data_IF_787762049080
#
_entry.id   IF_787762049080
#
_cell.length_a   1.000
_cell.length_b   1.000
_cell.length_c   1.000
_cell.angle_alpha   90.00
_cell.angle_beta   90.00
_cell.angle_gamma   90.00
#
_symmetry.space_group_name_H-M   'P 1'
#
loop_
_entity.id
_entity.type
_entity.pdbx_description
1 polymer ?
#
# COMPACT_ATOMS: atom_id res chain seq x y z
N UNK A 1 24.32 -23.09 72.97
CA UNK A 1 24.55 -24.26 72.77
C UNK A 1 25.61 -24.30 71.68
N UNK A 2 26.51 -24.26 71.49
CA UNK A 2 27.30 -24.00 69.93
C UNK A 2 28.14 -25.55 70.05
N UNK A 3 28.20 -25.73 68.47
CA UNK A 3 28.65 -27.23 68.20
C UNK A 3 29.95 -26.51 66.93
N UNK A 4 31.08 -26.12 66.67
CA UNK A 4 32.19 -26.50 65.78
C UNK A 4 31.75 -27.48 64.54
N UNK A 5 31.84 -27.13 63.46
CA UNK A 5 31.97 -27.81 62.58
C UNK A 5 33.77 -27.48 62.17
N UNK A 6 34.12 -28.95 62.04
CA UNK A 6 35.85 -29.08 61.95
C UNK A 6 35.73 -29.63 60.49
N UNK A 7 36.64 -29.05 59.63
CA UNK A 7 37.11 -29.00 58.34
C UNK A 7 37.97 -30.67 58.54
N UNK A 8 37.34 -31.36 57.44
CA UNK A 8 38.25 -32.58 56.71
C UNK A 8 38.31 -32.09 55.15
N UNK A 9 39.89 -31.75 54.69
CA UNK A 9 40.80 -31.52 53.70
C UNK A 9 40.53 -32.81 52.55
N UNK A 10 40.60 -32.65 51.56
CA UNK A 10 40.77 -33.55 50.29
C UNK A 10 41.59 -35.32 50.57
N UNK A 11 40.56 -36.22 50.30
CA UNK A 11 41.47 -37.05 49.24
C UNK A 11 41.21 -37.34 47.85
N UNK A 12 41.86 -37.42 47.19
CA UNK A 12 41.61 -37.46 45.28
C UNK A 12 41.44 -38.58 44.93
N UNK A 13 40.01 -39.15 44.13
CA UNK A 13 39.87 -40.16 43.38
C UNK A 13 40.01 -39.64 42.16
N UNK A 14 41.00 -40.22 41.83
CA UNK A 14 41.61 -40.23 40.20
C UNK A 14 40.62 -41.63 39.42
N UNK A 15 39.63 -40.99 38.27
CA UNK A 15 38.97 -42.08 38.00
C UNK A 15 37.73 -41.31 37.57
N UNK A 16 37.81 -40.43 36.42
CA UNK A 16 36.52 -39.49 35.62
C UNK A 16 36.69 -38.97 34.37
N UNK A 17 37.73 -39.45 33.72
CA UNK A 17 37.96 -39.16 32.07
C UNK A 17 38.10 -40.17 31.01
N UNK A 18 37.45 -41.19 31.36
CA UNK A 18 36.63 -42.45 29.79
C UNK A 18 35.43 -42.31 29.51
N UNK A 19 34.75 -41.38 30.47
CA UNK A 19 33.56 -41.48 30.05
C UNK A 19 32.87 -40.46 29.34
N UNK A 20 33.02 -39.41 29.57
CA UNK A 20 32.93 -38.39 29.07
C UNK A 20 33.42 -38.17 27.31
N UNK A 21 34.09 -38.73 26.72
CA UNK A 21 34.59 -38.52 25.84
C UNK A 21 33.92 -39.09 24.63
N UNK A 22 32.62 -40.60 24.90
CA UNK A 22 31.80 -40.99 24.10
C UNK A 22 30.83 -40.10 23.67
N UNK A 23 30.50 -39.58 24.76
CA UNK A 23 28.84 -38.49 23.84
C UNK A 23 29.36 -37.45 23.16
N UNK A 24 30.52 -36.98 23.20
CA UNK A 24 30.94 -35.95 22.16
C UNK A 24 30.85 -36.57 20.85
N UNK A 25 31.23 -37.83 20.40
CA UNK A 25 31.59 -38.53 19.11
C UNK A 25 30.53 -38.93 18.18
N UNK A 26 29.24 -38.78 19.16
CA UNK A 26 27.83 -39.04 18.46
C UNK A 26 27.27 -37.87 18.17
N UNK A 27 27.76 -36.91 18.46
CA UNK A 27 26.62 -35.31 18.34
C UNK A 27 27.41 -34.67 17.11
N UNK A 28 28.08 -34.87 16.41
CA UNK A 28 28.94 -34.80 15.11
C UNK A 28 28.55 -35.34 14.21
N UNK A 29 27.80 -36.40 14.02
CA UNK A 29 27.52 -37.44 12.89
C UNK A 29 26.03 -36.92 12.18
N UNK A 30 25.66 -36.21 12.98
CA UNK A 30 24.31 -35.40 12.01
C UNK A 30 24.51 -34.38 11.52
N UNK A 31 25.84 -34.44 10.19
CA UNK A 31 25.89 -33.28 9.31
C UNK A 31 24.41 -33.51 8.69
N UNK A 32 23.14 -32.46 8.51
CA UNK A 32 22.29 -32.54 7.60
C UNK A 32 23.20 -32.39 6.09
N UNK A 33 22.72 -33.01 5.05
CA UNK A 33 23.09 -32.50 3.56
C UNK A 33 22.09 -31.82 3.63
N UNK A 34 22.16 -30.54 4.17
CA UNK A 34 21.50 -29.62 3.42
C UNK A 34 22.19 -29.14 2.11
N UNK A 35 21.78 -28.62 0.83
CA UNK A 35 22.54 -28.22 -0.11
C UNK A 35 22.75 -27.12 0.06
N UNK A 36 23.99 -26.40 -0.30
CA UNK A 36 24.59 -24.96 -0.29
C UNK A 36 23.49 -24.17 -0.89
N UNK A 37 22.29 -23.72 -0.94
CA UNK A 37 21.69 -22.32 -1.08
C UNK A 37 22.64 -21.31 -0.12
N UNK A 38 23.24 -21.18 -1.29
CA UNK A 38 24.28 -19.24 -0.85
C UNK A 38 22.94 -18.93 -1.31
N UNK A 39 22.60 -18.05 -0.20
CA UNK A 39 22.02 -16.79 -0.11
C UNK A 39 22.45 -16.07 -0.93
N UNK A 40 21.96 -15.81 -1.93
CA UNK A 40 22.53 -14.42 -3.62
C UNK A 40 21.36 -13.64 -2.16
N UNK A 41 21.79 -12.93 -1.17
CA UNK A 41 21.15 -12.02 -0.18
C UNK A 41 21.25 -11.30 -1.00
N UNK A 42 20.90 -10.85 -2.27
CA UNK A 42 20.79 -9.24 -2.37
C UNK A 42 20.09 -8.48 -1.56
N UNK A 43 21.00 -7.85 -0.78
CA UNK A 43 20.18 -6.65 0.17
C UNK A 43 19.47 -5.86 -1.11
N UNK A 44 18.01 -5.46 -0.46
CA UNK A 44 17.05 -5.19 -1.32
C UNK A 44 17.15 -3.96 -0.82
N UNK A 45 18.07 -2.85 -1.36
CA UNK A 45 18.66 -1.82 -1.17
C UNK A 45 17.69 -0.65 -2.50
N UNK A 46 16.22 -0.51 -1.79
CA UNK A 46 15.01 -0.26 -2.03
C UNK A 46 14.09 -0.86 -2.73
N UNK A 47 13.05 -0.29 -3.10
CA UNK A 47 11.72 -0.73 -3.98
C UNK A 47 12.22 -0.05 -4.97
N UNK A 48 12.30 -1.26 -6.04
CA UNK A 48 12.86 -0.79 -7.50
C UNK A 48 11.48 -0.60 -7.87
N UNK A 49 11.08 0.02 -8.49
CA UNK A 49 9.61 0.38 -8.80
C UNK A 49 9.15 -0.38 -10.21
N UNK A 50 10.08 -1.02 -10.98
CA UNK A 50 9.96 -2.36 -11.87
C UNK A 50 9.57 -3.50 -11.25
N UNK A 51 10.63 -3.59 -10.42
CA UNK A 51 10.24 -5.00 -9.40
C UNK A 51 9.04 -5.06 -8.66
N UNK A 52 8.56 -3.71 -8.05
CA UNK A 52 7.15 -3.68 -7.66
C UNK A 52 5.99 -3.91 -8.89
N UNK A 53 6.04 -3.12 -9.84
CA UNK A 53 5.35 -3.50 -11.04
C UNK A 53 4.76 -4.41 -11.30
N UNK A 54 6.44 -5.41 -11.43
CA UNK A 54 5.73 -6.80 -11.88
C UNK A 54 7.44 -7.39 -12.22
N UNK A 55 7.62 -8.51 -12.73
CA UNK A 55 8.45 -9.51 -14.35
C UNK A 55 7.74 -8.93 -15.38
N UNK A 56 8.09 -9.07 -16.62
CA UNK A 56 7.20 -8.84 -17.58
C UNK A 56 6.38 -9.76 -17.65
N UNK A 57 6.96 -11.18 -16.75
CA UNK A 57 6.03 -12.51 -16.93
C UNK A 57 4.71 -12.09 -16.17
N UNK A 58 3.41 -12.30 -16.73
CA UNK A 58 2.23 -12.00 -16.29
C UNK A 58 1.65 -13.43 -16.36
N UNK A 59 2.29 -14.80 -15.99
CA UNK A 59 1.96 -15.79 -16.46
C UNK A 59 0.40 -16.05 -15.18
N UNK A 60 -0.55 -16.09 -15.32
CA UNK A 60 -1.37 -16.49 -13.90
C UNK A 60 -2.49 -15.26 -13.96
N UNK A 61 -1.79 -13.79 -14.39
CA UNK A 61 -2.61 -12.76 -14.27
C UNK A 61 -3.51 -12.08 -15.86
N UNK A 62 -4.65 -11.70 -15.24
CA UNK A 62 -5.51 -10.89 -16.23
C UNK A 62 -4.78 -9.80 -16.89
N UNK A 63 -5.11 -9.61 -18.05
CA UNK A 63 -4.45 -8.19 -19.18
C UNK A 63 -5.41 -7.32 -19.41
N UNK A 64 -4.93 -6.10 -19.36
CA UNK A 64 -5.80 -4.93 -20.14
C UNK A 64 -5.69 -5.39 -22.15
N UNK A 65 -6.33 -5.77 -22.76
CA UNK A 65 -5.72 -5.75 -24.15
C UNK A 65 -7.40 -5.27 -25.11
N UNK A 66 -8.22 -5.43 -24.42
CA UNK A 66 -9.88 -5.28 -25.09
C UNK A 66 -10.33 -3.79 -24.36
N UNK A 67 -11.31 -3.12 -25.04
CA UNK A 67 -12.54 -2.33 -24.01
C UNK A 67 -13.05 -3.19 -23.20
N UNK A 68 -13.53 -2.46 -22.19
CA UNK A 68 -14.26 -3.18 -21.22
C UNK A 68 -15.90 -2.51 -21.29
N UNK A 69 -16.86 -3.38 -20.49
CA UNK A 69 -17.79 -1.92 -20.00
C UNK A 69 -17.69 -2.04 -18.70
N UNK A 70 -17.70 -0.79 -18.15
CA UNK A 70 -17.50 -0.76 -16.86
C UNK A 70 -18.64 -0.60 -16.21
N UNK A 71 -18.47 -1.22 -15.12
CA UNK A 71 -20.14 -1.27 -13.90
C UNK A 71 -19.93 -0.73 -12.83
N UNK A 72 -20.79 0.69 -12.94
CA UNK A 72 -20.66 1.10 -11.30
C UNK A 72 -21.88 0.73 -10.41
N UNK A 73 -21.62 0.44 -9.10
CA UNK A 73 -20.83 0.66 -8.33
C UNK A 73 -19.35 -0.37 -8.34
N UNK A 74 -19.53 -1.32 -8.87
CA UNK A 74 -18.89 -2.75 -9.25
C UNK A 74 -17.37 -2.32 -9.13
N UNK A 75 -16.96 -1.73 -10.38
CA UNK A 75 -15.83 -1.01 -10.52
C UNK A 75 -15.35 0.31 -9.85
N UNK A 76 -15.30 0.68 -8.84
CA UNK A 76 -14.90 1.49 -7.74
C UNK A 76 -13.78 0.08 -6.76
N UNK A 77 -14.31 -0.65 -6.38
CA UNK A 77 -13.53 -1.98 -5.72
C UNK A 77 -12.70 -2.44 -6.80
N UNK A 78 -11.98 -3.45 -5.92
CA UNK A 78 -10.71 -4.26 -6.05
C UNK A 78 -11.10 -5.04 -7.87
N UNK A 79 -10.22 -5.25 -8.64
CA UNK A 79 -10.56 -5.88 -9.57
C UNK A 79 -8.61 -6.85 -9.53
N UNK A 80 -8.96 -7.91 -8.56
CA UNK A 80 -7.72 -8.91 -8.11
C UNK A 80 -7.35 -9.33 -8.86
N UNK A 81 -8.05 -10.03 -10.38
CA UNK A 81 -7.00 -11.03 -11.20
C UNK A 81 -6.20 -10.10 -11.81
N UNK A 82 -5.77 -8.54 -11.52
CA UNK A 82 -5.07 -7.89 -12.42
C UNK A 82 -3.45 -7.63 -11.51
N UNK A 83 -2.26 -7.48 -11.67
CA UNK A 83 -1.36 -7.32 -10.69
C UNK A 83 -0.98 -6.46 -9.65
N UNK A 84 -1.63 -4.93 -10.83
CA UNK A 84 -1.54 -3.50 -10.22
C UNK A 84 -2.91 -3.02 -10.30
N UNK A 85 -3.23 -2.18 -9.22
CA UNK A 85 -4.74 -1.16 -9.29
C UNK A 85 -3.65 0.04 -8.41
N UNK A 86 -4.38 1.29 -8.10
CA UNK A 86 -4.12 2.34 -7.36
C UNK A 86 -5.42 3.49 -7.92
N UNK A 87 -5.74 3.44 -6.23
CA UNK A 87 -7.13 4.72 -6.01
C UNK A 87 -5.97 5.87 -5.72
N UNK A 88 -6.37 6.49 -6.56
CA UNK A 88 -5.22 8.02 -6.18
C UNK A 88 -6.26 9.48 -6.28
N UNK A 89 -6.37 10.00 -5.39
CA UNK A 89 -6.94 11.14 -4.84
C UNK A 89 -6.04 12.51 -4.66
N UNK A 90 -6.30 13.31 -5.70
CA UNK A 90 -5.35 14.54 -5.21
C UNK A 90 -6.45 15.84 -4.99
N UNK A 91 -6.11 16.60 -4.57
CA UNK A 91 -7.24 18.02 -4.11
C UNK A 91 -6.14 19.02 -3.80
N UNK A 92 -6.65 20.39 -4.46
CA UNK A 92 -6.29 21.89 -3.45
C UNK A 92 -7.30 21.97 -3.16
N UNK A 93 -7.07 22.14 -1.87
CA UNK A 93 -8.14 22.85 -0.63
C UNK A 93 -7.47 24.74 -0.22
N UNK A 94 -8.40 25.16 -0.02
CA UNK A 94 -8.14 26.43 1.09
C UNK A 94 -8.87 26.91 2.12
N UNK A 95 -8.48 27.08 3.22
CA UNK A 95 -9.36 27.58 4.14
C UNK A 95 -9.83 28.67 4.04
N UNK A 96 -10.62 29.55 5.61
CA UNK A 96 -11.17 30.52 5.68
C UNK A 96 -10.38 31.41 5.32
N UNK A 97 -8.95 31.73 5.42
CA UNK A 97 -7.89 32.86 4.87
C UNK A 97 -7.90 32.90 3.38
N UNK A 98 -8.03 32.09 2.53
CA UNK A 98 -7.60 31.13 1.42
C UNK A 98 -6.17 31.11 1.34
N UNK A 99 -5.79 30.16 2.56
CA UNK A 99 -4.20 29.29 2.36
C UNK A 99 -4.96 28.84 1.74
N UNK A 100 -3.77 28.21 1.11
CA UNK A 100 -3.58 27.18 -0.26
C UNK A 100 -3.11 25.74 0.68
N UNK A 101 -3.78 24.29 0.24
CA UNK A 101 -3.38 23.48 0.57
C UNK A 101 -3.15 22.10 -0.33
N UNK A 102 -1.83 21.72 -0.81
CA UNK A 102 -1.99 20.26 -1.44
C UNK A 102 -2.37 19.07 -0.73
N UNK A 103 -3.63 18.29 -0.91
CA UNK A 103 -3.61 17.00 -0.32
C UNK A 103 -3.26 16.02 -1.79
N UNK A 104 -2.63 14.83 -1.40
CA UNK A 104 -2.66 13.80 -1.80
C UNK A 104 -3.25 12.21 -1.20
N UNK A 105 -3.34 11.32 -1.32
CA UNK A 105 -3.64 10.22 -1.06
C UNK A 105 -3.69 9.31 -1.81
N UNK A 106 -2.89 8.06 -2.33
CA UNK A 106 -2.84 6.91 -2.98
C UNK A 106 -2.97 5.63 -1.87
N UNK A 107 -3.61 4.74 -2.25
CA UNK A 107 -3.67 3.47 -2.27
C UNK A 107 -3.06 2.52 -3.27
N UNK A 108 -2.24 2.08 -3.20
CA UNK A 108 -1.67 1.03 -4.25
C UNK A 108 -1.83 -0.67 -4.12
N UNK A 109 -2.41 -1.23 -4.61
CA UNK A 109 -2.51 -2.94 -4.70
C UNK A 109 -1.50 -3.76 -5.64
N UNK A 110 -0.31 -4.39 -5.12
CA UNK A 110 -0.04 -5.22 -5.52
C UNK A 110 -0.29 -6.77 -5.61
N UNK A 111 -0.45 -7.49 -6.72
CA UNK A 111 -0.31 -9.04 -6.60
C UNK A 111 1.06 -9.41 -6.44
N UNK A 112 1.28 -10.24 -5.57
CA UNK A 112 2.45 -11.04 -5.78
C UNK A 112 2.59 -12.08 -6.19
N UNK A 113 1.28 -12.89 -6.14
CA UNK A 113 1.11 -14.03 -6.79
C UNK A 113 -0.67 -14.00 -7.41
N UNK A 114 -1.03 -15.03 -8.61
CA UNK A 114 -1.84 -14.79 -9.20
C UNK A 114 -3.08 -15.52 -8.33
N UNK A 115 -3.02 -15.81 -7.39
CA UNK A 115 -3.73 -16.57 -6.33
C UNK A 115 -3.49 -16.66 -5.03
N UNK A 116 -4.36 -16.86 -3.63
CA UNK A 116 -3.57 -17.00 -2.73
C UNK A 116 -2.71 -18.00 -2.54
N UNK A 117 -1.88 -18.84 -1.92
CA UNK A 117 -1.15 -19.64 -1.51
C UNK A 117 -1.39 -20.86 -1.13
N UNK A 118 -2.66 -20.94 -0.32
CA UNK A 118 -3.18 -22.02 0.68
C UNK A 118 -4.74 -21.03 1.58
N UNK A 119 -5.06 -21.66 2.39
CA UNK A 119 -6.51 -21.28 3.38
C UNK A 119 -5.93 -20.43 4.30
N UNK A 120 -6.85 -19.08 4.36
CA UNK A 120 -6.97 -18.56 5.45
C UNK A 120 -6.23 -17.21 5.15
N UNK A 121 -6.50 -16.34 6.05
CA UNK A 121 -6.20 -14.28 5.26
C UNK A 121 -4.72 -14.17 5.71
N UNK A 122 -4.09 -15.10 6.37
CA UNK A 122 -2.39 -14.61 6.00
C UNK A 122 -1.83 -15.81 4.86
N UNK A 123 -2.61 -16.15 3.90
CA UNK A 123 -2.11 -16.73 2.88
C UNK A 123 -2.27 -16.01 1.58
N UNK A 124 -2.77 -14.78 1.57
CA UNK A 124 -3.10 -13.67 0.98
C UNK A 124 -1.71 -13.71 -0.57
N UNK A 125 -2.22 -13.24 -1.75
CA UNK A 125 -1.05 -13.20 -2.70
C UNK A 125 -0.98 -11.44 -2.65
N UNK A 126 -1.93 -10.59 -1.93
CA UNK A 126 -1.61 -9.46 -2.06
C UNK A 126 -1.11 -8.71 -0.97
N UNK A 127 -0.21 -7.70 -1.41
CA UNK A 127 0.23 -6.52 -0.97
C UNK A 127 0.08 -4.92 -1.15
N UNK A 128 -0.42 -4.47 -0.30
CA UNK A 128 -0.75 -2.89 -0.24
C UNK A 128 0.19 -2.30 0.44
N UNK A 129 0.31 -0.70 -0.64
CA UNK A 129 1.01 0.22 -0.08
C UNK A 129 -0.05 1.56 -0.32
N UNK A 130 0.49 2.67 0.87
CA UNK A 130 -0.51 3.80 1.25
C UNK A 130 0.51 4.95 1.19
N UNK A 131 -0.13 6.33 0.44
CA UNK A 131 1.38 7.23 0.63
C UNK A 131 0.17 8.51 0.91
N UNK A 132 -0.13 9.02 1.86
CA UNK A 132 -0.50 10.90 1.82
C UNK A 132 0.42 11.77 2.43
N UNK A 133 0.38 12.93 1.37
CA UNK A 133 0.57 13.95 1.65
C UNK A 133 0.05 15.26 1.97
N UNK A 134 0.18 16.27 3.21
CA UNK A 134 -0.01 17.74 2.83
C UNK A 134 1.01 18.52 2.65
N UNK A 135 0.51 19.28 1.78
CA UNK A 135 1.72 20.60 1.42
C UNK A 135 0.82 22.23 2.05
N UNK A 136 1.51 22.35 2.93
CA UNK A 136 0.99 24.30 2.84
C UNK A 136 1.74 24.85 2.39
N UNK A 137 1.14 25.41 0.97
CA UNK A 137 1.51 26.25 0.11
C UNK A 137 2.68 27.72 0.61
N UNK A 138 1.72 28.41 1.49
CA UNK A 138 2.32 29.63 2.16
C UNK A 138 3.86 29.32 2.37
N UNK A 139 3.57 28.49 3.52
CA UNK A 139 4.97 28.00 4.13
C UNK A 139 5.97 26.89 3.74
N UNK A 140 5.52 26.52 2.78
CA UNK A 140 6.46 25.56 1.82
C UNK A 140 6.75 23.90 2.85
N UNK A 141 6.03 23.78 3.99
CA UNK A 141 5.82 22.92 4.77
C UNK A 141 5.20 21.83 4.01
N UNK A 142 5.54 20.15 4.01
CA UNK A 142 5.48 19.08 3.03
C UNK A 142 5.85 18.09 4.22
N UNK A 143 4.23 17.39 4.84
CA UNK A 143 3.97 16.78 5.32
C UNK A 143 3.80 15.28 4.78
N UNK A 144 4.27 14.24 4.79
CA UNK A 144 4.53 12.81 4.22
C UNK A 144 3.92 12.05 4.92
N UNK A 145 3.70 10.44 5.31
CA UNK A 145 3.75 9.12 5.36
C UNK A 145 3.41 8.30 4.74
N UNK A 146 3.93 6.77 4.75
CA UNK A 146 3.78 5.87 4.04
C UNK A 146 3.35 4.38 5.05
N UNK A 147 2.75 3.62 4.54
CA UNK A 147 2.14 2.60 5.04
C UNK A 147 2.39 0.93 4.40
N UNK A 148 2.73 0.39 4.72
CA UNK A 148 2.43 -1.35 3.86
C UNK A 148 2.44 -2.33 4.98
N UNK A 149 1.29 -3.15 4.37
CA UNK A 149 0.17 -4.18 4.63
C UNK A 149 0.55 -5.40 3.38
N UNK A 150 0.23 -6.62 4.55
CA UNK A 150 -0.42 -7.53 3.54
C UNK A 150 -2.20 -7.51 3.61
N UNK A 151 -2.32 -7.82 2.67
CA UNK A 151 -4.18 -7.69 1.81
C UNK A 151 -4.15 -8.82 3.64
N UNK A 152 -5.09 -8.17 4.36
CA UNK A 152 -5.79 -9.19 5.32
C UNK A 152 -6.58 -8.23 6.01
N UNK A 153 -8.36 -9.22 6.11
CA UNK A 153 -9.51 -8.42 6.69
C UNK A 153 -9.27 -7.08 8.03
N UNK A 154 -7.80 -7.59 8.42
CA UNK A 154 -7.82 -6.25 9.49
C UNK A 154 -6.77 -5.46 9.56
N UNK A 155 -5.82 -5.59 8.32
CA UNK A 155 -4.93 -5.03 7.91
C UNK A 155 -4.80 -3.91 6.71
N UNK A 156 -5.06 -4.80 5.44
CA UNK A 156 -5.50 -3.84 4.32
C UNK A 156 -6.33 -4.96 3.38
N UNK A 157 -7.13 -3.73 2.56
CA UNK A 157 -8.16 -4.48 1.61
C UNK A 157 -8.89 -3.09 1.07
N UNK A 158 -9.40 -3.22 -0.27
CA UNK A 158 -10.61 -2.70 -0.73
C UNK A 158 -11.80 -3.74 -0.90
N UNK A 159 -13.17 -3.16 -0.50
CA UNK A 159 -14.20 -3.70 -0.77
C UNK A 159 -14.46 -3.21 -1.32
N UNK A 160 -15.31 -3.78 -2.42
CA UNK A 160 -17.10 -3.26 -3.62
C UNK A 160 -18.30 -3.36 -3.46
N UNK A 161 -19.12 -2.50 -3.82
CA UNK A 161 -20.48 -3.01 -3.60
C UNK A 161 -21.38 -1.45 -3.41
N UNK A 162 -22.59 -1.14 -2.32
CA UNK A 162 -22.79 0.13 -2.66
C UNK A 162 -22.46 1.11 -1.32
N UNK A 163 -21.20 0.10 -0.34
CA UNK A 163 -20.49 0.28 0.32
C UNK A 163 -18.78 0.25 0.51
N UNK A 164 -18.44 1.53 0.01
CA UNK A 164 -17.38 0.97 -0.21
C UNK A 164 -15.71 1.54 0.89
N UNK A 165 -15.01 0.90 0.57
CA UNK A 165 -13.72 1.03 1.40
C UNK A 165 -12.38 0.16 0.91
N UNK A 166 -11.77 1.76 0.99
CA UNK A 166 -10.11 1.34 1.46
C UNK A 166 -9.34 1.64 2.42
N UNK A 167 -8.95 -0.05 3.28
CA UNK A 167 -8.23 0.36 4.42
C UNK A 167 -7.24 -0.15 4.16
N UNK A 168 -5.89 0.18 5.06
CA UNK A 168 -4.48 -0.07 5.77
C UNK A 168 -4.34 0.66 7.17
N UNK A 169 -4.50 -0.10 7.81
CA UNK A 169 -4.35 -0.25 9.05
C UNK A 169 -5.84 0.99 9.89
N UNK A 170 -5.34 2.05 10.40
CA UNK A 170 -5.93 3.39 10.68
C UNK A 170 -6.46 4.60 9.45
N UNK A 171 -5.70 3.94 8.26
CA UNK A 171 -6.44 4.68 6.99
C UNK A 171 -7.16 4.59 6.29
N UNK A 172 -8.23 4.75 6.26
CA UNK A 172 -9.26 4.64 5.63
C UNK A 172 -10.08 5.24 4.76
N UNK A 173 -10.38 5.13 2.79
CA UNK A 173 -11.15 6.03 2.54
C UNK A 173 -12.81 5.17 2.38
N UNK A 174 -13.69 5.41 3.18
CA UNK A 174 -14.98 4.74 2.58
C UNK A 174 -16.00 6.07 2.60
N UNK A 175 -17.46 5.15 2.12
CA UNK A 175 -18.43 5.74 1.55
C UNK A 175 -19.01 5.45 1.11
N UNK A 176 -20.39 5.76 0.80
CA UNK A 176 -21.57 5.45 -0.54
C UNK A 176 -20.90 5.57 -2.18
N UNK A 177 -21.10 4.75 -2.74
CA UNK A 177 -20.10 4.33 -3.69
C UNK A 177 -21.32 4.32 -5.25
N UNK A 178 -22.77 4.26 -4.63
CA UNK A 178 -23.99 4.94 -5.40
C UNK A 178 -24.18 5.81 -6.18
N UNK A 179 -23.76 6.46 -7.36
CA UNK A 179 -23.96 7.46 -7.96
C UNK A 179 -24.95 8.86 -7.61
N UNK A 180 -24.28 9.94 -7.10
CA UNK A 180 -23.23 10.44 -7.02
C UNK A 180 -22.10 9.54 -5.60
N UNK A 181 -20.93 9.19 -5.98
CA UNK A 181 -20.04 8.98 -5.36
C UNK A 181 -19.68 9.84 -3.51
N UNK A 182 -19.88 9.45 -2.03
CA UNK A 182 -19.79 9.95 -1.42
C UNK A 182 -18.83 9.46 0.15
N UNK A 183 -17.76 9.57 0.10
CA UNK A 183 -16.42 9.12 0.74
C UNK A 183 -16.59 10.38 1.80
N UNK A 184 -15.18 9.33 2.77
CA UNK A 184 -14.99 10.35 3.75
C UNK A 184 -13.66 9.32 3.71
N UNK A 185 -12.13 10.36 3.85
CA UNK A 185 -10.80 10.09 4.44
C UNK A 185 -10.52 10.35 5.39
N UNK A 186 -10.00 9.10 6.13
CA UNK A 186 -10.00 9.87 7.66
C UNK A 186 -8.30 8.92 7.63
N UNK A 187 -7.24 9.32 7.88
CA UNK A 187 -5.93 9.05 8.69
C UNK A 187 -5.13 10.06 9.12
N UNK A 188 -4.00 9.85 10.27
CA UNK A 188 -3.68 10.11 11.05
C UNK A 188 -2.07 9.66 11.18
N UNK A 189 -0.81 10.72 11.33
CA UNK A 189 0.59 10.30 12.03
C UNK A 189 0.03 11.28 13.76
N UNK A 190 0.54 10.17 14.30
CA UNK A 190 0.78 11.29 15.90
C UNK A 190 1.77 11.97 15.66
N UNK A 191 1.36 13.46 16.20
CA UNK A 191 2.10 14.49 16.10
C UNK A 191 2.50 15.40 14.71
N UNK A 192 2.37 14.61 13.88
CA UNK A 192 2.66 15.46 12.81
C UNK A 192 1.57 15.66 11.48
N UNK A 193 0.02 15.08 11.18
CA UNK A 193 -0.72 15.32 10.86
C UNK A 193 -2.00 14.61 10.67
N UNK A 194 -3.10 14.96 10.63
CA UNK A 194 -4.48 14.27 10.41
C UNK A 194 -5.40 14.72 9.42
N UNK A 195 -6.12 13.94 8.69
CA UNK A 195 -7.00 14.63 7.54
C UNK A 195 -8.28 13.37 8.01
N UNK A 196 -9.64 14.35 8.02
CA UNK A 196 -10.92 14.24 7.94
C UNK A 196 -11.23 14.84 7.43
N UNK A 197 -11.40 14.23 6.12
CA UNK A 197 -12.24 15.14 4.82
C UNK A 197 -13.57 14.13 4.26
N UNK A 198 -15.15 15.45 3.90
CA UNK A 198 -15.90 14.48 3.39
C UNK A 198 -15.73 14.90 1.65
N UNK A 199 -16.15 14.06 1.04
CA UNK A 199 -15.41 14.23 -0.63
C UNK A 199 -17.02 13.76 -1.26
N UNK A 200 -17.31 14.68 -1.99
CA UNK A 200 -18.68 14.16 -2.50
C UNK A 200 -18.34 14.59 -4.27
N UNK A 201 -18.50 14.04 -5.06
CA UNK A 201 -18.80 13.81 -6.56
C UNK A 201 -19.70 14.29 -7.23
N UNK A 202 -19.39 15.66 -7.89
CA UNK A 202 -20.10 16.01 -8.52
C UNK A 202 -19.63 16.34 -9.84
N UNK A 203 -19.20 15.53 -10.11
CA UNK A 203 -18.65 15.67 -12.03
C UNK A 203 -19.16 14.39 -12.93
N UNK A 204 -18.81 14.39 -13.75
CA UNK A 204 -19.25 12.88 -14.22
C UNK A 204 -18.05 11.93 -13.91
N UNK A 205 -18.35 10.29 -14.02
CA UNK A 205 -17.01 9.88 -14.01
C UNK A 205 -16.50 10.04 -15.73
N UNK A 206 -15.19 9.82 -15.74
CA UNK A 206 -14.27 10.23 -17.56
C UNK A 206 -13.73 8.78 -17.28
N UNK A 207 -13.80 7.97 -18.74
CA UNK A 207 -13.63 6.60 -19.10
C UNK A 207 -12.05 7.26 -19.61
N UNK A 208 -10.92 7.16 -19.72
CA UNK A 208 -9.67 7.44 -20.34
C UNK A 208 -9.66 6.33 -21.43
N UNK A 209 -8.34 6.80 -22.72
CA UNK A 209 -8.09 6.42 -24.03
C UNK A 209 -9.39 5.46 -24.83
N UNK A 210 -9.24 4.49 -25.05
CA UNK A 210 -10.16 4.14 -25.77
C UNK A 210 -11.18 3.40 -24.82
N UNK A 211 -12.66 4.30 -23.89
CA UNK A 211 -13.95 3.61 -23.92
C UNK A 211 -12.90 3.01 -22.17
N UNK A 212 -11.78 3.41 -21.64
CA UNK A 212 -11.48 3.20 -20.67
C UNK A 212 -10.02 1.79 -20.93
N UNK A 213 -9.65 2.00 -21.96
CA UNK A 213 -8.45 0.86 -22.05
C UNK A 213 -7.54 2.05 -22.79
N UNK A 214 -6.78 2.94 -21.54
CA UNK A 214 -5.68 3.31 -21.78
C UNK A 214 -4.05 2.48 -22.30
N UNK A 215 -3.83 3.08 -23.44
CA UNK A 215 -2.61 2.46 -23.76
C UNK A 215 -1.06 3.12 -23.40
N UNK A 216 -0.38 2.47 -22.63
CA UNK A 216 0.88 2.88 -22.37
C UNK A 216 2.25 2.96 -22.84
N UNK A 217 2.13 1.72 -23.81
CA UNK A 217 3.31 1.48 -24.76
C UNK A 217 2.36 0.33 -25.81
N UNK A 218 3.44 0.39 -26.68
CA UNK A 218 2.98 -0.66 -27.93
C UNK A 218 1.84 -2.19 -27.18
N UNK A 219 2.82 -2.79 -26.52
CA UNK A 219 1.79 -4.17 -25.59
C UNK A 219 1.67 -3.99 -24.25
N UNK A 220 1.84 -2.59 -23.90
CA UNK A 220 0.68 -2.20 -22.43
C UNK A 220 0.23 -1.61 -22.48
N UNK A 221 -1.12 -1.75 -21.32
CA UNK A 221 -2.57 -1.13 -21.23
C UNK A 221 -3.55 -1.02 -20.01
N UNK A 222 -3.92 -0.27 -19.67
CA UNK A 222 -5.18 -0.23 -18.16
C UNK A 222 -5.99 -0.18 -18.72
N UNK A 223 -6.68 -0.48 -17.57
CA UNK A 223 -7.94 0.15 -17.34
C UNK A 223 -8.21 1.35 -16.65
N UNK A 224 -8.65 2.49 -17.00
CA UNK A 224 -8.39 3.47 -16.67
C UNK A 224 -9.56 4.58 -16.75
N UNK A 225 -9.96 5.38 -15.40
CA UNK A 225 -11.01 5.83 -15.64
C UNK A 225 -10.73 7.38 -14.51
N UNK A 226 -11.10 8.53 -14.30
CA UNK A 226 -11.24 9.46 -13.74
C UNK A 226 -12.54 9.92 -13.20
N UNK A 227 -12.91 10.21 -11.62
CA UNK A 227 -13.61 11.65 -11.70
C UNK A 227 -13.16 12.70 -11.15
N UNK A 228 -13.11 13.94 -11.96
CA UNK A 228 -12.11 14.86 -12.06
C UNK A 228 -12.76 16.03 -10.73
N UNK A 229 -14.12 15.94 -10.80
CA UNK A 229 -14.11 16.70 -9.97
C UNK A 229 -15.09 16.48 -8.59
N UNK A 230 -14.82 16.31 -7.43
CA UNK A 230 -14.84 16.17 -6.40
C UNK A 230 -15.18 17.20 -5.53
N UNK A 231 -16.13 17.65 -4.63
CA UNK A 231 -15.99 18.73 -3.92
C UNK A 231 -15.41 18.01 -2.85
N UNK A 232 -14.34 18.92 -1.81
CA UNK A 232 -13.63 18.04 -0.44
C UNK A 232 -14.07 19.17 0.42
N UNK A 233 -14.80 18.98 1.71
CA UNK A 233 -14.84 19.55 2.79
C UNK A 233 -13.77 18.52 4.45
N UNK A 234 -13.39 19.52 5.38
CA UNK A 234 -13.32 18.92 6.34
C UNK A 234 -12.28 19.74 7.23
N UNK A 235 -10.88 18.85 7.44
CA UNK A 235 -10.38 19.64 8.51
C UNK A 235 -8.96 18.89 8.08
N UNK A 236 -8.08 19.79 8.29
CA UNK A 236 -6.20 18.81 7.94
C UNK A 236 -5.75 19.19 9.72
N UNK A 237 -5.06 18.51 10.12
CA UNK A 237 -4.27 19.22 11.67
C UNK A 237 -3.03 18.57 10.68
N UNK A 238 -1.89 19.77 10.80
CA UNK A 238 -0.56 19.98 10.49
C UNK A 238 0.10 20.24 11.71
N UNK A 239 1.28 19.48 11.99
CA UNK A 239 1.60 19.42 13.52
C UNK A 239 0.84 19.92 14.90
N UNK A 240 0.58 21.03 15.32
CA UNK A 240 -0.13 21.43 15.94
C UNK A 240 -1.18 22.35 15.64
N UNK A 241 -1.59 22.48 14.47
CA UNK A 241 -2.44 23.63 13.84
C UNK A 241 -3.51 23.00 13.09
N UNK A 242 -4.69 23.29 13.49
CA UNK A 242 -6.05 22.50 13.05
C UNK A 242 -6.56 23.68 12.11
N UNK A 243 -6.98 23.42 10.67
CA UNK A 243 -7.38 24.15 9.77
C UNK A 243 -8.62 23.59 9.12
N UNK A 244 -9.81 24.10 9.22
CA UNK A 244 -10.67 24.01 8.44
C UNK A 244 -10.49 24.03 7.07
N UNK A 245 -11.16 23.73 6.12
CA UNK A 245 -10.61 23.37 4.83
C UNK A 245 -12.00 23.06 3.35
N UNK A 246 -11.77 23.40 2.50
CA UNK A 246 -12.64 23.42 1.25
C UNK A 246 -12.41 23.49 0.34
N UNK A 247 -12.04 22.17 -1.11
CA UNK A 247 -11.93 22.69 -2.12
C UNK A 247 -12.07 21.63 -3.34
N UNK A 248 -11.71 21.70 -4.19
CA UNK A 248 -11.74 20.58 -5.18
C UNK A 248 -11.19 19.46 -5.50
N UNK A 249 -11.36 17.66 -5.47
CA UNK A 249 -10.34 16.78 -5.79
C UNK A 249 -10.60 15.98 -6.64
N UNK A 250 -10.10 15.21 -7.59
CA UNK A 250 -9.44 14.83 -8.42
C UNK A 250 -8.97 12.72 -7.88
N UNK A 251 -10.23 12.34 -8.40
CA UNK A 251 -9.78 10.81 -7.89
C UNK A 251 -9.00 10.09 -9.45
N UNK A 252 -8.08 9.41 -9.54
CA UNK A 252 -7.75 8.20 -10.62
C UNK A 252 -8.28 7.11 -9.75
N UNK A 253 -8.71 6.06 -11.06
CA UNK A 253 -8.93 5.13 -10.42
C UNK A 253 -8.37 4.08 -12.03
N UNK A 254 -7.24 3.29 -11.97
CA UNK A 254 -6.55 2.15 -12.33
C UNK A 254 -5.71 1.33 -12.29
N UNK A 255 -6.17 0.27 -13.25
CA UNK A 255 -5.48 -1.34 -12.68
C UNK A 255 -5.19 -2.07 -14.31
N UNK A 256 -3.82 -2.80 -13.89
CA UNK A 256 -3.15 -3.80 -15.03
C UNK A 256 -2.19 -4.81 -14.48
N UNK A 257 -1.87 -5.04 -15.52
CA UNK A 257 -0.30 -6.20 -15.35
C UNK A 257 0.97 -6.02 -15.78
N UNK A 258 0.91 -5.04 -17.30
CA UNK A 258 1.90 -4.55 -17.67
C UNK A 258 2.80 -3.70 -16.82
N UNK A 259 3.58 -3.91 -16.91
CA UNK A 259 4.52 -2.71 -16.39
C UNK A 259 4.89 -1.67 -17.26
N UNK A 260 5.87 -0.99 -16.43
CA UNK A 260 5.91 0.02 -17.39
C UNK A 260 6.92 -0.34 -18.35
N UNK A 261 7.85 -0.09 -19.33
CA UNK A 261 8.27 -0.49 -20.09
C UNK A 261 10.06 -0.13 -19.39
N UNK A 262 10.60 -0.83 -19.59
CA UNK A 262 12.15 -1.41 -19.03
C UNK A 262 13.31 -0.29 -19.40
N UNK A 263 12.93 0.78 -20.60
CA UNK A 263 13.67 1.82 -20.97
C UNK A 263 13.08 3.16 -20.33
N UNK A 264 12.25 2.84 -19.73
CA UNK A 264 11.55 3.88 -19.06
C UNK A 264 12.42 4.38 -17.72
N UNK A 265 12.52 5.95 -17.30
CA UNK A 265 13.12 6.41 -16.02
C UNK A 265 11.82 6.16 -14.76
N UNK A 266 10.66 6.95 -15.78
CA UNK A 266 9.61 7.37 -14.75
C UNK A 266 8.35 8.01 -15.84
N UNK A 267 7.41 8.44 -15.08
CA UNK A 267 7.09 9.27 -15.62
C UNK A 267 6.07 10.72 -15.03
N UNK A 268 5.95 11.43 -15.91
CA UNK A 268 5.19 12.68 -15.58
C UNK A 268 3.28 12.96 -15.41
N UNK A 269 3.03 12.97 -14.52
CA UNK A 269 1.30 13.12 -14.66
C UNK A 269 0.64 14.47 -13.98
N UNK A 270 -0.14 15.00 -14.37
CA UNK A 270 -0.81 16.05 -13.94
C UNK A 270 -2.50 15.99 -14.23
N UNK A 271 -2.86 16.56 -13.54
CA UNK A 271 -4.51 16.91 -13.79
C UNK A 271 -4.72 18.12 -13.35
N UNK A 272 -5.67 18.74 -14.62
CA UNK A 272 -5.80 20.32 -14.38
C UNK A 272 -7.31 20.55 -14.48
N UNK A 273 -7.76 21.16 -13.08
CA UNK A 273 -9.45 21.68 -12.85
C UNK A 273 -9.03 23.01 -13.23
N UNK A 274 -9.92 23.10 -14.98
CA UNK A 274 -10.65 24.28 -15.69
C UNK A 274 -11.67 24.50 -14.95
N UNK A 275 -11.91 26.25 -14.63
CA UNK A 275 -12.94 26.88 -14.67
C UNK A 275 -13.86 26.89 -16.07
N UNK A 276 -15.01 26.86 -15.71
CA UNK A 276 -16.21 27.56 -17.08
C UNK A 276 -16.63 28.79 -16.54
N UNK A 277 -15.76 29.13 -18.08
CA UNK A 277 -15.80 30.63 -18.59
C UNK A 277 -17.13 30.56 -18.75
N UNK A 278 -18.47 31.09 -18.24
CA UNK A 278 -19.63 31.00 -19.16
C UNK A 278 -19.73 32.87 -19.45
#
# INVERSE_FOLDING_TARGET
>A
MQRKVRSVAAKGFNGLHAASALLIVISVAIGGCQPDTSPAAATVTGLRLNSLLGSPNSDGFARAETPIDFVFPRDHGAHNPYRSEWWYLTAVLTDDQGLEYGVHFTQFRQALTPAPTGDGPWHTGQAYLAHLAITDVATGVHLEAERFARGHPDLAGVTSGGQFAAVIEDWTLTGATQSPISLTLRAAEPEQFEVDLHIQQTGPIVLQGDRGLSAKGPDSASYYYSIPRLRIEGRLRLNDRVVTVTGLGWLDREWSTSVLDESLAGWDWFSLQLELLF
#
